data_IF_475126694653
#
_entry.id   IF_475126694653
#
_cell.length_a   1.000
_cell.length_b   1.000
_cell.length_c   1.000
_cell.angle_alpha   90.00
_cell.angle_beta   90.00
_cell.angle_gamma   90.00
#
_symmetry.space_group_name_H-M   'P 1'
#
loop_
_entity.id
_entity.type
_entity.pdbx_description
1 polymer ?
#
# COMPACT_ATOMS: atom_id res chain seq x y z
N UNK A 1 16.42 3.76 -6.81
CA UNK A 1 15.13 2.64 -6.50
C UNK A 1 14.27 3.03 -6.49
N UNK A 2 13.62 4.31 -6.09
CA UNK A 2 12.37 4.64 -6.08
C UNK A 2 11.78 4.74 -8.01
N UNK A 3 12.61 5.35 -8.95
CA UNK A 3 12.24 5.76 -9.78
C UNK A 3 11.76 4.44 -10.97
N UNK A 4 12.10 3.37 -10.58
CA UNK A 4 11.87 2.29 -11.33
C UNK A 4 10.42 1.62 -10.70
N UNK A 5 9.90 1.32 -9.55
CA UNK A 5 8.70 1.35 -8.73
C UNK A 5 7.37 2.25 -9.60
N UNK A 6 7.74 3.11 -9.39
CA UNK A 6 6.76 4.81 -9.92
C UNK A 6 6.39 4.43 -11.42
N UNK A 7 7.15 3.48 -12.41
CA UNK A 7 7.22 3.46 -13.85
C UNK A 7 6.76 1.86 -13.70
N UNK A 8 6.78 0.69 -13.04
CA UNK A 8 6.11 -0.25 -12.91
C UNK A 8 4.26 0.04 -12.71
N UNK A 9 4.39 0.96 -11.60
CA UNK A 9 2.54 0.89 -11.42
C UNK A 9 2.32 1.75 -12.17
N UNK A 10 2.47 2.33 -12.92
CA UNK A 10 2.13 3.03 -13.95
C UNK A 10 1.27 2.13 -14.99
N UNK A 11 1.69 0.95 -15.62
CA UNK A 11 1.56 -0.44 -16.00
C UNK A 11 0.38 -1.42 -15.00
N UNK A 12 0.51 -1.15 -13.58
CA UNK A 12 -0.61 -1.94 -12.77
C UNK A 12 -2.00 -1.33 -12.95
N UNK A 13 -2.91 -1.92 -12.91
CA UNK A 13 -4.12 -1.37 -13.11
C UNK A 13 -5.01 -0.95 -11.99
N UNK A 14 -4.98 -1.90 -10.98
CA UNK A 14 -5.24 -1.52 -10.01
C UNK A 14 -4.61 -1.13 -8.76
N UNK A 15 -3.34 -0.92 -8.97
CA UNK A 15 -2.41 0.13 -7.90
C UNK A 15 -2.47 1.74 -8.14
N UNK A 16 -2.69 2.57 -7.29
CA UNK A 16 -2.39 3.60 -7.56
C UNK A 16 -1.70 4.61 -6.99
N UNK A 17 -1.33 5.99 -7.22
CA UNK A 17 -0.15 6.40 -6.65
C UNK A 17 -0.73 6.86 -5.00
N UNK A 18 -1.60 7.13 -4.77
CA UNK A 18 -2.19 7.29 -3.23
C UNK A 18 -1.66 5.85 -2.65
N UNK A 19 -1.18 4.97 -3.18
CA UNK A 19 -0.88 3.64 -2.44
C UNK A 19 0.72 3.94 -2.11
N UNK A 20 1.15 4.17 -3.04
CA UNK A 20 2.79 4.19 -2.78
C UNK A 20 2.96 5.49 -1.95
N UNK A 21 1.92 6.43 -1.55
CA UNK A 21 2.03 7.02 -0.97
C UNK A 21 1.84 6.61 0.58
N UNK A 22 0.71 5.93 0.89
CA UNK A 22 0.61 5.32 1.95
C UNK A 22 1.61 4.14 2.69
N UNK A 23 2.38 3.48 1.90
CA UNK A 23 3.34 2.54 2.12
C UNK A 23 4.49 3.10 2.13
N UNK A 24 4.99 4.53 1.03
CA UNK A 24 6.20 5.14 1.62
C UNK A 24 5.91 6.07 3.28
N UNK A 25 4.98 6.32 3.19
CA UNK A 25 4.27 6.50 4.92
C UNK A 25 4.73 5.55 6.25
N UNK A 26 4.00 4.11 6.30
CA UNK A 26 4.50 3.45 6.83
C UNK A 26 6.22 3.12 6.83
N UNK A 27 6.75 2.62 5.82
CA UNK A 27 8.51 2.47 5.69
C UNK A 27 8.91 3.78 6.01
N UNK A 28 8.69 5.17 6.22
CA UNK A 28 9.06 6.23 6.83
C UNK A 28 9.15 6.49 8.23
N UNK A 29 7.90 5.54 9.07
CA UNK A 29 8.05 5.96 10.15
C UNK A 29 8.09 4.46 10.91
N UNK A 30 8.17 2.98 10.66
CA UNK A 30 7.87 2.10 11.22
C UNK A 30 6.58 1.87 12.15
N UNK A 31 5.61 2.14 11.93
CA UNK A 31 4.23 2.60 12.75
C UNK A 31 3.48 1.72 12.82
N UNK A 32 2.50 1.48 14.00
CA UNK A 32 1.07 1.07 13.38
C UNK A 32 0.20 2.22 13.02
N UNK A 33 -0.58 2.14 12.26
CA UNK A 33 -1.28 3.57 12.00
C UNK A 33 -2.92 3.37 11.89
N UNK A 34 -3.75 4.32 12.26
CA UNK A 34 -5.45 4.28 11.84
C UNK A 34 -5.09 4.50 11.13
N UNK A 35 -6.53 4.67 10.25
CA UNK A 35 -6.96 5.13 8.92
C UNK A 35 -7.09 6.51 9.00
N UNK A 36 -7.65 6.94 9.98
CA UNK A 36 -7.68 8.62 10.56
C UNK A 36 -6.31 9.11 10.75
N UNK A 37 -5.41 8.84 11.14
CA UNK A 37 -4.24 9.33 11.00
C UNK A 37 -3.21 9.40 9.86
N UNK A 38 -3.71 8.66 8.87
CA UNK A 38 -3.24 8.81 7.35
C UNK A 38 -4.36 9.53 6.60
N UNK A 39 -5.06 9.45 7.28
CA UNK A 39 -6.09 10.20 5.86
C UNK A 39 -5.74 12.07 6.36
N UNK A 40 -5.22 12.53 7.64
CA UNK A 40 -5.16 13.55 8.16
C UNK A 40 -3.42 14.05 7.99
N UNK A 41 -2.32 13.01 7.79
CA UNK A 41 -1.22 13.79 7.30
C UNK A 41 -0.89 13.66 5.90
N UNK A 42 -1.66 12.31 5.13
CA UNK A 42 -1.49 12.55 3.59
C UNK A 42 -2.84 13.55 3.12
N UNK A 43 -3.16 13.91 3.54
CA UNK A 43 -4.39 15.19 3.31
C UNK A 43 -5.56 14.64 2.00
N UNK A 44 -6.09 13.07 2.34
CA UNK A 44 -6.93 12.69 1.73
C UNK A 44 -8.41 12.52 2.90
N UNK A 45 -9.33 12.41 2.00
CA UNK A 45 -10.83 12.17 2.90
C UNK A 45 -10.88 10.44 3.84
N UNK A 46 -11.20 10.58 5.13
CA UNK A 46 -10.51 9.23 5.61
C UNK A 46 -11.62 8.27 5.04
N UNK A 47 -12.62 8.17 4.29
CA UNK A 47 -13.01 6.84 3.85
C UNK A 47 -12.72 6.43 2.74
N UNK A 48 -12.08 7.30 1.69
CA UNK A 48 -11.04 7.34 0.99
C UNK A 48 -10.11 6.57 1.16
N UNK A 49 -9.14 6.75 2.04
CA UNK A 49 -8.17 6.35 2.70
C UNK A 49 -8.29 5.05 3.34
N UNK A 50 -9.80 4.60 3.84
CA UNK A 50 -10.00 3.44 4.57
C UNK A 50 -10.23 2.58 3.39
N UNK A 51 -10.57 2.97 2.18
CA UNK A 51 -10.85 1.92 1.03
C UNK A 51 -9.54 1.53 0.23
N UNK A 52 -8.34 2.67 0.17
CA UNK A 52 -7.01 1.78 0.05
C UNK A 52 -6.88 1.24 0.76
N UNK A 53 -6.79 1.22 2.18
CA UNK A 53 -6.02 0.75 2.66
C UNK A 53 -6.37 -0.80 3.14
N UNK A 54 -8.19 -1.12 2.75
CA UNK A 54 -8.91 -2.24 2.75
C UNK A 54 -7.69 -2.82 1.39
N UNK A 55 -7.73 -2.48 0.20
CA UNK A 55 -7.78 -2.54 -1.18
C UNK A 55 -6.05 -3.84 -0.91
N UNK A 56 -5.16 -2.51 -0.33
CA UNK A 56 -3.51 -2.75 0.15
C UNK A 56 -3.43 -4.09 1.41
N UNK A 57 -4.11 -3.93 1.54
CA UNK A 57 -4.47 -5.15 2.99
C UNK A 57 -4.90 -6.47 1.89
N UNK A 58 -5.94 -6.47 1.33
CA UNK A 58 -6.96 -7.94 0.71
C UNK A 58 -5.49 -8.24 -0.28
N UNK A 59 -4.50 -7.42 -1.04
CA UNK A 59 -3.28 -7.56 -1.60
C UNK A 59 -2.19 -7.94 -0.98
N UNK A 60 -2.63 -8.53 0.15
CA UNK A 60 -1.24 -9.12 1.43
C UNK A 60 0.10 -7.88 1.20
N UNK A 61 0.10 -6.43 1.08
CA UNK A 61 0.89 -5.76 1.20
C UNK A 61 0.86 -4.82 2.82
N UNK A 62 -0.40 -4.86 3.13
CA UNK A 62 -0.60 -4.44 4.67
C UNK A 62 -1.29 -5.90 5.56
N UNK A 63 -0.54 -5.54 6.53
CA UNK A 63 -1.61 -6.49 7.92
C UNK A 63 -2.41 -5.04 8.88
N UNK A 64 -3.62 -5.43 9.13
CA UNK A 64 -4.71 -4.78 9.85
C UNK A 64 -4.48 -5.93 11.41
N UNK A 65 -4.79 -4.90 12.19
CA UNK A 65 -4.44 -5.81 13.41
C UNK A 65 -5.72 -5.24 14.11
N UNK A 66 -6.60 -5.97 15.25
CA UNK A 66 -7.56 -6.52 15.48
C UNK A 66 -7.81 -4.95 16.59
N UNK A 67 -7.42 -3.68 16.66
CA UNK A 67 -7.49 -2.42 17.20
C UNK A 67 -7.77 -1.66 15.60
N UNK A 68 -7.77 -2.23 14.51
CA UNK A 68 -8.34 -1.43 13.08
C UNK A 68 -6.84 -0.97 12.51
N UNK A 69 -5.40 -0.62 13.21
CA UNK A 69 -4.32 -0.20 12.90
C UNK A 69 -3.89 -1.12 11.63
N UNK A 70 -3.45 -0.28 10.91
CA UNK A 70 -2.58 -1.06 9.67
C UNK A 70 -1.16 -1.06 9.86
N UNK A 71 -0.06 -1.29 9.67
CA UNK A 71 1.27 -1.53 8.86
C UNK A 71 2.04 -2.70 7.78
N UNK A 72 2.92 -2.08 7.77
CA UNK A 72 3.23 -2.94 6.51
C UNK A 72 3.50 -4.51 6.77
N UNK A 73 3.26 -5.07 5.69
CA UNK A 73 3.60 -6.68 5.91
C UNK A 73 5.58 -7.46 5.37
N UNK A 74 5.38 -7.71 5.77
CA UNK A 74 6.92 -8.57 4.70
C UNK A 74 6.98 -8.22 3.24
N UNK A 75 5.79 -9.04 2.85
CA UNK A 75 5.98 -8.58 1.06
C UNK A 75 5.74 -7.32 0.92
N UNK A 76 5.03 -5.84 1.77
CA UNK A 76 4.82 -5.12 1.84
C UNK A 76 6.27 -3.96 1.30
N UNK A 77 7.19 -4.95 2.52
CA UNK A 77 8.50 -4.49 1.96
C UNK A 77 9.76 -4.28 1.33
N UNK A 78 9.37 -5.87 0.63
CA UNK A 78 9.45 -6.57 -0.71
C UNK A 78 9.56 -5.86 -1.35
N UNK A 79 7.73 -5.60 -1.80
CA UNK A 79 7.34 -4.38 -2.63
C UNK A 79 7.90 -3.63 -2.97
N UNK A 80 8.36 -2.70 -1.88
CA UNK A 80 9.45 -1.38 -1.88
C UNK A 80 11.03 -1.54 -2.06
N UNK A 81 10.81 -2.53 -2.15
CA UNK A 81 12.98 -2.89 -2.37
C UNK A 81 13.03 -3.05 -4.09
N UNK A 82 11.62 -2.89 -4.75
CA UNK A 82 11.56 -2.76 -5.95
C UNK A 82 12.30 -4.45 -6.84
N UNK A 83 12.06 -5.51 -6.02
CA UNK A 83 12.70 -6.92 -6.09
C UNK A 83 11.62 -7.37 -7.04
N UNK A 84 10.01 -7.21 -6.77
CA UNK A 84 8.90 -7.37 -7.99
C UNK A 84 8.50 -7.35 -8.89
N UNK A 85 8.68 -8.05 -9.74
CA UNK A 85 8.18 -7.88 -10.93
C UNK A 85 6.83 -7.42 -11.71
N UNK A 86 6.57 -7.00 -12.57
CA UNK A 86 5.39 -6.63 -12.82
C UNK A 86 4.11 -7.46 -12.52
N UNK A 87 4.31 -8.69 -13.07
CA UNK A 87 3.29 -10.22 -13.57
C UNK A 87 3.26 -10.43 -12.02
N UNK A 88 4.50 -10.21 -11.01
CA UNK A 88 4.53 -10.47 -9.61
C UNK A 88 2.73 -9.63 -9.13
N UNK A 89 3.01 -8.41 -9.03
CA UNK A 89 2.32 -7.09 -8.56
C UNK A 89 1.08 -6.98 -9.42
N UNK A 90 0.61 -7.29 -10.50
CA UNK A 90 -0.56 -7.72 -11.05
C UNK A 90 -1.18 -8.98 -10.70
N UNK A 91 -0.36 -10.01 -9.95
CA UNK A 91 -0.92 -10.87 -9.49
C UNK A 91 -1.45 -10.68 -7.44
N UNK A 92 -0.94 -10.04 -7.33
CA UNK A 92 -1.64 -9.32 -6.00
C UNK A 92 -3.30 -8.28 -6.19
N UNK A 93 -3.48 -8.34 -7.43
CA UNK A 93 -4.80 -7.59 -7.53
C UNK A 93 -5.67 -8.23 -6.77
N UNK A 94 -6.63 -7.38 -5.67
CA UNK A 94 -7.58 -8.16 -5.09
C UNK A 94 -8.70 -9.15 -5.61
N UNK A 95 -9.07 -8.22 -6.92
CA UNK A 95 -9.91 -8.91 -8.05
C UNK A 95 -9.66 -9.77 -8.91
N UNK A 96 -8.26 -10.81 -8.68
CA UNK A 96 -7.97 -11.89 -9.63
C UNK A 96 -8.50 -12.84 -9.22
N UNK A 97 -8.96 -12.76 -8.13
CA UNK A 97 -9.85 -14.42 -8.02
C UNK A 97 -11.21 -14.68 -8.89
#
# INVERSE_FOLDING_TARGET
MRRCIEEIMKQVGWFSKIDYEIMGFFEEHDLEMSPKVLAANLGYHPSYMGRRLRTLRDSELLVQFDNGHYALSDLGREFLTGELSQDEIEALDPENE
#
